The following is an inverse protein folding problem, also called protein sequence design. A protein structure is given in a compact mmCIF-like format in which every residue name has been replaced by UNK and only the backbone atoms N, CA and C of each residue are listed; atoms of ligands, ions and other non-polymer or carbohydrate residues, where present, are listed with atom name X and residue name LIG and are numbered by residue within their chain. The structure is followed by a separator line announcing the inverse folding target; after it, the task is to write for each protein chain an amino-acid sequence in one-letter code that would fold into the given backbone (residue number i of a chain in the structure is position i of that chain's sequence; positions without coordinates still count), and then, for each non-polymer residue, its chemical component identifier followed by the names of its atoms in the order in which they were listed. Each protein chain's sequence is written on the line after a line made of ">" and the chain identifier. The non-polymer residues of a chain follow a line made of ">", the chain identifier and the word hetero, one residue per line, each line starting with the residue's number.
data_IF_274584318385
#
_entry.id   IF_274584318385
#
_cell.length_a   1.000
_cell.length_b   1.000
_cell.length_c   1.000
_cell.angle_alpha   90.00
_cell.angle_beta   90.00
_cell.angle_gamma   90.00
#
_symmetry.space_group_name_H-M   'P 1'
#
loop_
_entity.id
_entity.type
_entity.pdbx_description
1 polymer ?
#
# COMPACT_ATOMS: atom_id res chain seq x y z
N UNK A 1 8.92 -25.77 -62.31
CA UNK A 1 8.78 -25.69 -60.87
C UNK A 1 6.67 -25.37 -60.96
N UNK A 2 6.21 -25.60 -61.76
CA UNK A 2 4.70 -24.89 -61.82
C UNK A 2 3.81 -25.96 -61.42
N UNK A 3 4.08 -27.05 -62.25
CA UNK A 3 3.39 -28.11 -61.94
C UNK A 3 3.04 -28.86 -60.74
N UNK A 4 3.67 -28.43 -59.79
CA UNK A 4 3.75 -29.28 -58.53
C UNK A 4 2.46 -29.13 -58.01
N UNK A 5 1.99 -27.71 -58.05
CA UNK A 5 1.19 -26.94 -57.30
C UNK A 5 -0.91 -27.38 -57.57
N UNK A 6 -0.62 -27.90 -59.44
CA UNK A 6 -1.37 -28.22 -59.71
C UNK A 6 -2.62 -29.39 -59.82
N UNK A 7 -1.87 -30.60 -58.80
CA UNK A 7 -2.07 -31.83 -58.51
C UNK A 7 -3.24 -31.89 -57.27
N UNK A 8 -3.91 -32.28 -56.87
CA UNK A 8 -4.48 -32.15 -55.71
C UNK A 8 -3.53 -32.56 -54.14
N UNK A 9 -3.10 -33.40 -55.09
CA UNK A 9 -2.07 -34.15 -54.29
C UNK A 9 -1.15 -33.24 -53.50
N UNK A 10 -0.32 -32.24 -54.26
CA UNK A 10 0.59 -30.99 -53.89
C UNK A 10 0.11 -29.79 -53.44
N UNK A 11 -1.42 -29.91 -53.28
CA UNK A 11 -1.58 -28.70 -52.57
C UNK A 11 -2.06 -28.88 -51.13
N UNK A 12 -1.56 -30.11 -50.51
CA UNK A 12 -2.12 -30.52 -49.39
C UNK A 12 -1.07 -30.23 -48.32
N UNK A 13 0.50 -30.32 -49.09
CA UNK A 13 1.46 -29.89 -48.73
C UNK A 13 1.38 -28.25 -47.95
N UNK A 14 1.45 -27.33 -48.77
CA UNK A 14 1.13 -25.88 -48.63
C UNK A 14 -0.28 -25.62 -47.17
N UNK A 15 -1.18 -26.40 -47.69
CA UNK A 15 -2.01 -26.13 -46.51
C UNK A 15 -1.80 -26.59 -45.01
N UNK A 16 -1.54 -27.85 -44.92
CA UNK A 16 -0.49 -28.21 -44.01
C UNK A 16 0.13 -27.32 -43.32
N UNK A 17 0.77 -26.97 -43.88
CA UNK A 17 1.85 -26.39 -43.33
C UNK A 17 1.66 -24.68 -43.00
N UNK A 18 0.38 -24.30 -43.05
CA UNK A 18 -0.29 -23.18 -43.37
C UNK A 18 -1.16 -23.22 -41.93
N UNK A 19 -1.87 -24.74 -41.82
CA UNK A 19 -2.69 -24.91 -40.51
C UNK A 19 -1.64 -25.44 -39.22
N UNK A 20 -0.43 -25.64 -39.30
CA UNK A 20 0.40 -26.33 -38.33
C UNK A 20 1.05 -24.79 -37.92
N UNK A 21 1.03 -23.66 -39.10
CA UNK A 21 1.96 -22.45 -38.38
C UNK A 21 0.73 -22.03 -37.47
N UNK A 22 -0.16 -21.63 -37.90
CA UNK A 22 -1.66 -21.06 -37.44
C UNK A 22 -1.31 -21.64 -35.86
N UNK A 23 -1.53 -23.16 -35.48
CA UNK A 23 -1.63 -23.67 -34.35
C UNK A 23 -0.03 -23.39 -33.28
N UNK A 24 0.93 -23.81 -34.17
CA UNK A 24 1.61 -22.64 -33.36
C UNK A 24 1.70 -21.66 -33.09
N UNK A 25 1.42 -20.65 -33.29
CA UNK A 25 1.41 -19.00 -33.26
C UNK A 25 -0.32 -19.09 -32.47
N UNK A 26 -0.85 -20.19 -32.07
CA UNK A 26 -2.08 -19.68 -31.01
C UNK A 26 -1.71 -20.54 -29.68
N UNK A 27 -0.99 -21.73 -29.79
CA UNK A 27 0.05 -22.22 -28.62
C UNK A 27 0.74 -21.08 -28.22
N UNK A 28 1.72 -19.85 -29.04
CA UNK A 28 2.57 -19.37 -28.43
C UNK A 28 2.24 -18.09 -27.78
N UNK A 29 1.13 -17.56 -28.01
CA UNK A 29 -0.14 -16.41 -27.44
C UNK A 29 -0.99 -17.67 -26.34
N UNK A 30 -1.10 -18.25 -26.00
CA UNK A 30 -1.57 -19.23 -24.89
C UNK A 30 -0.63 -19.63 -24.13
N UNK A 31 0.81 -20.05 -24.58
CA UNK A 31 1.68 -19.73 -23.77
C UNK A 31 2.49 -18.01 -22.57
N UNK A 32 2.56 -17.38 -23.36
CA UNK A 32 3.06 -15.99 -22.84
C UNK A 32 1.77 -15.35 -22.16
N UNK A 33 0.37 -15.52 -22.91
CA UNK A 33 -0.98 -15.62 -22.18
C UNK A 33 -0.60 -15.81 -20.56
N UNK A 34 -0.86 -17.03 -19.94
CA UNK A 34 -0.31 -17.45 -18.99
C UNK A 34 0.84 -17.15 -18.12
N UNK A 35 1.76 -16.76 -18.64
CA UNK A 35 3.15 -15.92 -18.16
C UNK A 35 2.19 -14.87 -17.74
N UNK A 36 1.83 -13.84 -18.83
CA UNK A 36 1.05 -12.70 -18.25
C UNK A 36 0.88 -12.52 -17.25
N UNK A 37 -0.14 -13.30 -16.98
CA UNK A 37 -1.75 -13.67 -15.92
C UNK A 37 -0.18 -14.00 -14.84
N UNK A 38 -0.15 -14.90 -14.73
CA UNK A 38 0.85 -15.04 -13.55
C UNK A 38 1.63 -13.82 -12.94
N UNK A 39 2.60 -13.38 -13.79
CA UNK A 39 3.77 -12.65 -13.87
C UNK A 39 3.03 -11.39 -12.91
N UNK A 40 1.71 -10.89 -13.76
CA UNK A 40 0.69 -9.34 -13.04
C UNK A 40 0.34 -9.93 -12.11
N UNK A 41 0.10 -10.89 -11.74
CA UNK A 41 -0.33 -11.35 -10.54
C UNK A 41 0.54 -10.90 -8.99
N UNK A 42 2.13 -11.43 -9.32
CA UNK A 42 2.91 -11.09 -8.40
C UNK A 42 3.56 -10.37 -8.41
N UNK A 43 3.16 -9.38 -9.97
CA UNK A 43 3.45 -7.46 -9.76
C UNK A 43 2.49 -6.68 -8.80
N UNK A 44 1.20 -7.42 -8.62
CA UNK A 44 0.16 -6.94 -7.38
C UNK A 44 0.20 -7.15 -6.57
N UNK A 45 0.82 -8.67 -6.48
CA UNK A 45 1.36 -8.74 -4.93
C UNK A 45 2.32 -8.05 -4.52
N UNK A 46 3.69 -7.56 -4.97
CA UNK A 46 4.35 -6.61 -4.18
C UNK A 46 3.92 -5.22 -4.75
N UNK A 47 2.66 -4.82 -5.48
CA UNK A 47 2.37 -3.92 -5.21
C UNK A 47 1.23 -3.50 -4.19
N UNK A 48 0.77 -4.60 -3.67
CA UNK A 48 -0.16 -4.59 -2.38
C UNK A 48 0.82 -4.87 -1.28
N UNK A 49 1.82 -5.67 -1.00
CA UNK A 49 2.74 -5.44 -0.05
C UNK A 49 3.41 -3.97 0.11
N UNK A 50 3.59 -3.22 -1.02
CA UNK A 50 4.18 -1.88 -0.77
C UNK A 50 3.09 -0.72 0.33
N UNK A 51 1.99 -0.93 -0.51
CA UNK A 51 0.99 -0.22 -0.23
C UNK A 51 0.34 -1.00 1.08
N UNK A 52 0.51 -1.39 1.63
CA UNK A 52 0.02 -1.90 3.11
C UNK A 52 1.23 -1.54 4.12
N UNK A 53 2.67 -1.96 3.43
CA UNK A 53 3.42 -1.26 4.44
C UNK A 53 3.89 -0.13 4.23
N UNK A 54 3.48 1.11 3.50
CA UNK A 54 3.21 2.25 3.96
C UNK A 54 1.99 2.31 4.67
N UNK A 55 0.86 2.46 4.49
CA UNK A 55 -0.09 2.02 5.28
C UNK A 55 -0.05 2.10 6.49
N UNK A 56 0.85 1.28 6.95
CA UNK A 56 1.35 0.76 8.60
C UNK A 56 2.19 1.94 8.80
N UNK A 57 2.92 2.66 8.14
CA UNK A 57 4.00 3.32 8.78
C UNK A 57 2.78 4.99 9.33
N UNK A 58 1.74 5.03 9.08
CA UNK A 58 0.90 6.22 9.91
C UNK A 58 1.19 6.39 11.27
N UNK A 59 1.37 6.69 12.14
CA UNK A 59 0.98 7.28 13.29
C UNK A 59 -0.03 8.08 13.91
N UNK A 60 -0.40 7.01 15.36
CA UNK A 60 -1.77 7.59 16.14
C UNK A 60 -1.85 9.22 17.04
N UNK A 61 -2.41 9.72 16.69
CA UNK A 61 -2.03 10.82 17.35
C UNK A 61 -3.89 11.38 17.96
N UNK A 62 -3.85 12.10 19.45
CA UNK A 62 -4.56 12.23 20.45
C UNK A 62 -4.30 13.74 20.70
N UNK A 63 -6.14 14.48 21.15
CA UNK A 63 -5.97 15.20 21.79
C UNK A 63 -6.68 15.32 23.04
N UNK A 64 -5.90 15.70 24.00
CA UNK A 64 -6.40 15.19 25.23
C UNK A 64 -7.36 16.90 26.10
N UNK A 65 -7.99 16.14 27.28
CA UNK A 65 -8.70 17.37 27.85
C UNK A 65 -8.10 16.41 29.67
N UNK A 66 -6.91 16.63 29.93
CA UNK A 66 -6.02 16.63 31.00
C UNK A 66 -6.86 17.23 32.41
N UNK A 67 -7.44 16.91 33.39
CA UNK A 67 -7.73 17.15 34.62
C UNK A 67 -6.59 17.10 35.40
N UNK A 68 -5.82 18.07 35.97
CA UNK A 68 -4.84 18.24 36.51
C UNK A 68 -4.55 17.81 38.12
N UNK A 69 -5.67 17.59 38.27
CA UNK A 69 -6.36 16.93 39.49
C UNK A 69 -6.56 18.23 40.71
N UNK A 70 -8.03 17.56 41.65
CA UNK A 70 -8.23 18.04 42.93
C UNK A 70 -8.50 17.39 43.79
N UNK A 71 -7.88 17.81 44.68
CA UNK A 71 -8.14 17.09 46.40
C UNK A 71 -8.84 18.10 47.17
N UNK A 72 -9.37 17.13 48.22
CA UNK A 72 -10.54 18.00 49.12
C UNK A 72 -9.86 18.50 50.50
N UNK A 73 -10.33 19.54 51.08
CA UNK A 73 -9.48 20.68 52.10
C UNK A 73 -8.89 20.09 53.30
N UNK A 74 -9.46 18.56 53.52
CA UNK A 74 -9.04 18.01 54.63
C UNK A 74 -7.83 16.72 54.59
N UNK A 75 -7.03 16.66 55.41
CA UNK A 75 -5.94 15.85 55.32
C UNK A 75 -6.69 14.59 56.59
N UNK A 76 -6.65 13.33 55.85
CA UNK A 76 -7.02 12.47 57.08
C UNK A 76 -6.46 12.75 57.82
N UNK A 77 -7.02 12.45 59.29
CA UNK A 77 -6.00 13.09 60.57
C UNK A 77 -4.50 12.01 60.67
N UNK A 78 -4.18 12.73 61.28
CA UNK A 78 -2.27 12.09 61.14
C UNK A 78 -1.18 12.07 60.23
N UNK A 79 -1.93 13.22 58.94
CA UNK A 79 -0.59 13.34 57.74
C UNK A 79 -0.12 14.98 58.14
N UNK A 80 0.86 14.93 58.40
CA UNK A 80 1.38 16.58 58.77
C UNK A 80 2.63 17.01 57.38
N UNK A 81 1.89 17.66 56.85
CA UNK A 81 2.34 18.29 55.26
C UNK A 81 1.15 18.65 54.10
N UNK A 82 1.24 19.26 53.27
CA UNK A 82 0.32 20.10 52.52
C UNK A 82 -0.39 18.95 51.74
N UNK A 83 -1.44 19.01 52.40
CA UNK A 83 -2.50 18.02 51.40
C UNK A 83 -2.69 18.79 50.48
N UNK A 84 -3.03 18.12 49.62
CA UNK A 84 -3.35 18.22 47.84
C UNK A 84 -4.37 19.26 47.34
N UNK A 85 -3.51 20.48 47.25
CA UNK A 85 -4.17 21.80 46.82
C UNK A 85 -4.59 22.00 45.95
N UNK A 86 -5.39 22.41 45.04
CA UNK A 86 -5.80 23.15 43.51
C UNK A 86 -4.79 23.19 42.75
N UNK A 87 -4.74 22.03 41.77
CA UNK A 87 -3.63 22.38 40.81
C UNK A 87 -3.98 22.91 39.76
N UNK A 88 -4.76 23.48 39.58
CA UNK A 88 -5.16 24.66 38.02
C UNK A 88 -6.49 24.18 37.53
N UNK A 89 -6.21 24.46 36.14
CA UNK A 89 -7.66 24.12 35.47
C UNK A 89 -7.12 23.05 34.34
N UNK A 90 -8.09 22.94 33.59
CA UNK A 90 -8.27 21.46 32.87
C UNK A 90 -6.94 22.25 31.70
N UNK A 91 -5.78 20.97 31.69
CA UNK A 91 -5.24 21.38 29.98
C UNK A 91 -5.56 20.27 29.06
N UNK A 92 -5.43 21.38 27.45
CA UNK A 92 -5.91 21.06 26.48
C UNK A 92 -4.22 20.52 26.10
N UNK A 93 -3.88 19.22 25.68
CA UNK A 93 -2.72 18.68 25.55
C UNK A 93 -2.75 17.67 24.12
N UNK A 94 -2.41 17.87 22.79
CA UNK A 94 -2.18 17.42 21.73
C UNK A 94 -1.16 16.84 21.69
N UNK A 95 -0.16 15.19 21.02
CA UNK A 95 0.66 14.56 20.83
C UNK A 95 0.26 13.20 20.22
N UNK A 96 1.09 12.49 20.21
CA UNK A 96 1.32 11.23 19.55
C UNK A 96 0.46 10.35 20.78
N UNK A 97 -0.42 9.20 20.42
CA UNK A 97 -0.80 8.40 21.47
C UNK A 97 -0.30 7.40 21.80
N UNK A 98 0.87 7.21 21.16
CA UNK A 98 1.73 6.08 21.98
C UNK A 98 2.55 7.26 23.40
N UNK A 99 3.27 8.24 22.79
CA UNK A 99 3.70 9.03 24.25
C UNK A 99 2.74 9.71 25.23
N UNK A 100 1.53 10.34 24.32
CA UNK A 100 0.20 10.77 25.96
C UNK A 100 -0.39 9.61 26.69
N UNK A 101 -0.36 8.31 25.83
CA UNK A 101 -1.46 6.97 26.17
C UNK A 101 -0.94 5.93 27.08
N UNK A 102 0.21 5.79 26.05
CA UNK A 102 0.66 4.29 26.06
C UNK A 102 1.56 4.32 26.66
N UNK A 103 2.18 5.24 27.45
CA UNK A 103 3.50 5.39 28.01
C UNK A 103 3.40 6.33 29.27
N UNK A 104 2.19 6.35 29.40
CA UNK A 104 1.17 7.55 30.38
C UNK A 104 2.20 8.92 30.78
N UNK A 105 2.55 9.43 29.40
CA UNK A 105 3.06 10.70 29.10
C UNK A 105 1.86 11.57 29.79
N UNK A 106 0.96 11.46 29.82
CA UNK A 106 -0.27 12.73 30.21
C UNK A 106 0.17 12.92 31.52
N UNK A 107 0.92 12.27 32.73
CA UNK A 107 0.77 12.13 33.75
C UNK A 107 2.09 13.26 34.59
N UNK A 108 2.86 13.63 33.25
CA UNK A 108 3.63 14.79 33.20
C UNK A 108 2.79 16.28 33.54
N UNK A 109 1.56 16.38 33.13
CA UNK A 109 0.81 17.55 33.70
C UNK A 109 -0.49 16.97 34.88
N UNK A 110 -0.22 16.24 35.45
CA UNK A 110 -0.97 16.02 36.55
C UNK A 110 0.07 16.39 37.66
N UNK A 111 -0.70 16.79 38.82
CA UNK A 111 0.04 17.15 40.49
C UNK A 111 0.35 15.73 40.93
N UNK A 112 1.32 16.31 41.84
CA UNK A 112 1.82 14.90 43.02
C UNK A 112 0.60 13.99 43.20
N UNK A 113 -0.11 14.71 43.78
CA UNK A 113 -1.27 13.88 43.97
C UNK A 113 -1.92 13.33 43.16
N UNK A 114 -1.80 12.73 41.94
CA UNK A 114 -2.10 12.28 40.94
C UNK A 114 -3.63 13.33 40.13
N UNK A 115 -3.74 12.49 39.05
CA UNK A 115 -5.45 13.08 38.24
C UNK A 115 -5.89 11.74 37.89
N UNK A 116 -6.91 11.83 37.24
CA UNK A 116 -8.18 11.04 37.17
C UNK A 116 -7.41 10.73 35.31
N UNK A 117 -8.20 10.04 34.44
CA UNK A 117 -7.47 9.52 33.61
C UNK A 117 -7.84 10.81 32.13
N UNK A 118 -7.10 11.15 31.65
CA UNK A 118 -7.19 11.91 30.63
C UNK A 118 -9.04 11.48 29.60
N UNK A 119 -9.65 12.73 29.31
CA UNK A 119 -10.69 12.36 28.39
C UNK A 119 -9.89 12.61 26.82
N UNK A 120 -9.91 11.79 25.92
CA UNK A 120 -9.85 11.95 24.81
C UNK A 120 -10.76 13.11 24.35
N UNK A 121 -10.25 13.67 23.29
CA UNK A 121 -11.49 14.74 22.62
C UNK A 121 -11.17 14.15 20.65
N UNK A 122 -10.40 14.15 20.55
CA UNK A 122 -9.92 14.10 19.12
C UNK A 122 -9.09 12.88 19.13
N UNK A 123 -8.85 11.92 18.07
CA UNK A 123 -8.03 10.79 17.34
C UNK A 123 -8.27 11.01 16.13
N UNK A 124 -6.73 11.12 15.53
CA UNK A 124 -6.32 10.93 14.11
C UNK A 124 -5.19 10.02 14.01
N UNK A 125 -4.59 10.08 12.45
CA UNK A 125 -3.75 9.57 12.02
C UNK A 125 -3.15 10.27 11.30
N UNK A 126 -1.54 10.32 11.28
CA UNK A 126 -0.27 10.88 10.35
C UNK A 126 0.39 10.62 9.82
N UNK A 127 0.57 10.55 8.50
CA UNK A 127 2.01 10.31 8.05
C UNK A 127 3.16 11.06 8.21
N UNK A 128 4.15 11.28 9.44
CA UNK A 128 4.90 11.87 9.70
C UNK A 128 6.03 12.51 8.56
N UNK A 129 6.68 13.41 8.78
CA UNK A 129 7.55 14.12 7.78
C UNK A 129 6.89 13.81 6.09
N UNK A 130 5.93 14.38 5.45
CA UNK A 130 5.60 14.60 4.72
C UNK A 130 4.92 12.81 4.07
N UNK A 131 4.98 11.61 4.78
CA UNK A 131 5.07 10.75 4.32
C UNK A 131 6.54 10.16 4.02
N UNK A 132 7.34 10.66 4.71
CA UNK A 132 8.83 10.07 3.96
C UNK A 132 8.65 8.11 4.44
N UNK A 133 8.80 8.08 5.68
CA UNK A 133 8.79 6.80 6.50
C UNK A 133 7.45 5.86 5.51
N UNK A 134 6.55 6.43 5.01
CA UNK A 134 5.67 5.59 4.00
C UNK A 134 6.32 5.13 2.95
N UNK A 135 6.97 6.30 2.16
CA UNK A 135 7.61 6.12 0.81
C UNK A 135 9.00 4.99 0.78
N UNK A 136 9.26 5.11 1.81
CA UNK A 136 10.57 4.40 2.62
C UNK A 136 10.11 2.77 2.31
N UNK A 137 9.14 2.42 3.32
CA UNK A 137 8.56 1.48 3.54
C UNK A 137 7.78 0.93 1.89
N UNK A 138 7.50 1.74 1.26
CA UNK A 138 7.08 0.92 -0.02
C UNK A 138 7.73 0.44 -0.73
N UNK A 139 8.63 1.07 -0.47
CA UNK A 139 10.06 1.10 -2.21
C UNK A 139 10.68 0.02 -1.08
N UNK A 140 10.78 -0.48 -0.29
CA UNK A 140 11.72 -1.53 0.53
C UNK A 140 11.23 -2.47 0.82
N UNK A 141 9.48 -2.52 0.74
CA UNK A 141 8.52 -3.90 0.26
C UNK A 141 7.86 -4.45 -0.94
N UNK A 142 8.72 -3.79 -1.87
CA UNK A 142 8.46 -3.83 -3.15
C UNK A 142 9.65 -4.42 -3.55
N UNK A 143 10.94 -4.20 -3.51
CA UNK A 143 12.09 -4.32 -3.94
C UNK A 143 12.35 -6.02 -2.73
N UNK A 144 11.48 -6.34 -1.95
CA UNK A 144 11.29 -7.67 -1.57
C UNK A 144 10.39 -8.76 -2.17
N UNK A 145 9.87 -7.93 -2.64
CA UNK A 145 8.20 -8.72 -3.39
C UNK A 145 8.37 -8.81 -4.73
N UNK A 146 9.83 -7.81 -5.61
CA UNK A 146 9.95 -7.71 -6.53
C UNK A 146 9.91 -9.10 -7.47
N UNK A 147 9.12 -9.26 -8.38
CA UNK A 147 8.68 -10.72 -9.42
C UNK A 147 9.99 -10.86 -10.27
N UNK A 148 10.48 -12.28 -10.12
CA UNK A 148 11.99 -12.08 -10.55
C UNK A 148 12.00 -12.50 -11.98
N UNK A 149 10.74 -12.94 -12.31
CA UNK A 149 10.82 -12.78 -14.10
C UNK A 149 10.89 -10.66 -14.85
N UNK A 150 10.55 -10.01 -13.56
CA UNK A 150 11.00 -8.65 -13.84
C UNK A 150 12.00 -7.90 -13.04
N UNK A 151 13.05 -8.93 -13.18
CA UNK A 151 14.12 -8.59 -12.81
C UNK A 151 15.73 -9.02 -13.89
N UNK A 152 16.44 -8.15 -14.10
CA UNK A 152 17.71 -8.09 -14.78
C UNK A 152 17.48 -8.30 -16.41
N UNK A 153 17.49 -9.79 -16.39
CA UNK A 153 17.94 -10.21 -17.62
C UNK A 153 16.79 -10.48 -18.46
N UNK A 154 15.76 -10.83 -17.84
CA UNK A 154 14.37 -11.22 -18.18
C UNK A 154 13.51 -10.55 -18.30
N UNK A 155 13.66 -8.83 -17.80
CA UNK A 155 13.18 -8.02 -17.54
C UNK A 155 12.81 -6.62 -16.74
N UNK A 156 12.26 -5.47 -16.19
CA UNK A 156 12.39 -4.33 -15.19
C UNK A 156 10.69 -4.64 -14.66
N UNK A 157 10.90 -4.10 -13.35
CA UNK A 157 9.98 -3.31 -12.39
C UNK A 157 9.93 -2.58 -11.75
N UNK A 158 9.32 -1.17 -11.45
CA UNK A 158 10.06 -0.16 -10.82
C UNK A 158 8.58 -0.11 -9.94
N UNK A 159 8.64 1.16 -9.23
CA UNK A 159 7.20 1.94 -8.86
C UNK A 159 7.18 3.18 -9.32
N UNK A 160 6.21 3.52 -10.45
CA UNK A 160 6.30 4.36 -10.95
C UNK A 160 5.32 5.84 -9.86
N UNK A 161 4.58 5.72 -9.07
CA UNK A 161 4.53 6.52 -8.30
C UNK A 161 4.22 5.91 -6.50
N UNK A 162 3.83 6.83 -5.84
CA UNK A 162 3.11 6.83 -4.71
C UNK A 162 2.77 7.93 -4.06
N UNK A 163 1.43 7.95 -3.53
CA UNK A 163 0.75 8.88 -3.59
C UNK A 163 0.24 8.69 -2.00
N UNK A 164 1.00 9.81 -0.57
CA UNK A 164 0.32 9.47 0.36
C UNK A 164 -1.21 10.88 0.72
N UNK A 165 -1.71 10.14 0.96
CA UNK A 165 -3.25 10.92 0.95
C UNK A 165 -3.27 10.98 3.04
N UNK A 166 -2.80 12.37 3.37
CA UNK A 166 -2.38 12.68 5.03
C UNK A 166 -3.88 13.53 5.20
N UNK A 167 -4.53 14.33 4.48
CA UNK A 167 -5.38 15.00 4.12
C UNK A 167 -6.94 14.89 4.81
N UNK A 168 -7.21 15.01 6.33
CA UNK A 168 -8.57 14.74 6.94
C UNK A 168 -9.33 14.79 6.04
N UNK A 169 -9.93 15.57 5.10
CA UNK A 169 -10.74 16.03 4.23
C UNK A 169 -10.69 15.47 3.23
N UNK A 170 -10.25 14.90 2.62
CA UNK A 170 -9.77 13.74 1.55
C UNK A 170 -10.93 12.38 1.58
N UNK A 171 -11.30 12.35 0.71
CA UNK A 171 -12.54 10.86 0.80
C UNK A 171 -11.04 9.72 0.95
N UNK A 172 -9.72 10.07 0.10
CA UNK A 172 -8.76 9.36 0.17
C UNK A 172 -8.07 8.98 1.77
N UNK A 173 -8.30 9.61 2.46
CA UNK A 173 -7.34 9.84 3.79
C UNK A 173 -8.25 8.90 5.13
N UNK A 174 -7.29 7.88 5.51
CA UNK A 174 -5.46 7.94 5.53
C UNK A 174 -5.64 6.56 4.69
N UNK A 175 -4.63 6.89 3.75
CA UNK A 175 -4.08 5.82 2.95
C UNK A 175 -3.07 6.22 1.86
N UNK A 176 -2.02 5.19 1.47
CA UNK A 176 -1.10 5.00 0.80
C UNK A 176 -1.39 4.69 -0.51
N UNK A 177 -1.42 5.35 -2.17
CA UNK A 177 -1.40 4.34 -3.04
C UNK A 177 0.28 4.45 -3.76
N UNK A 178 0.33 2.98 -4.45
CA UNK A 178 1.02 2.45 -4.88
C UNK A 178 0.88 1.99 -6.55
N UNK A 179 1.34 3.05 -7.51
CA UNK A 179 1.59 2.26 -8.54
C UNK A 179 2.59 1.75 -9.22
N UNK A 180 3.06 0.25 -10.01
CA UNK A 180 3.66 -0.30 -10.19
C UNK A 180 3.62 -0.21 -12.09
N UNK A 181 4.51 -0.25 -12.13
CA UNK A 181 4.84 -0.35 -13.83
C UNK A 181 5.85 -2.00 -14.09
N UNK A 182 5.76 -2.62 -14.33
CA UNK A 182 7.00 -4.12 -15.12
C UNK A 182 6.65 -3.97 -16.85
N UNK A 183 7.87 -4.83 -17.01
CA UNK A 183 7.81 -5.24 -18.18
C UNK A 183 8.97 -6.68 -18.58
N UNK A 184 8.27 -7.68 -19.06
CA UNK A 184 9.11 -9.04 -19.20
C UNK A 184 9.12 -9.46 -20.59
N UNK A 185 10.06 -10.14 -21.00
CA UNK A 185 10.21 -11.33 -22.41
C UNK A 185 9.67 -12.03 -22.56
N UNK A 186 8.86 -12.42 -23.31
CA UNK A 186 8.09 -13.32 -24.17
C UNK A 186 8.83 -14.50 -24.75
N UNK A 187 8.54 -15.78 -24.24
CA UNK A 187 9.55 -16.54 -24.67
C UNK A 187 8.71 -17.20 -25.71
N UNK A 188 7.74 -17.34 -26.29
CA UNK A 188 7.33 -17.65 -27.80
C UNK A 188 6.52 -16.58 -28.36
N UNK A 189 5.97 -15.59 -27.73
CA UNK A 189 5.59 -14.31 -28.95
C UNK A 189 6.81 -13.68 -29.49
N UNK A 190 8.20 -13.65 -29.27
CA UNK A 190 9.38 -13.38 -29.63
C UNK A 190 9.98 -13.81 -31.48
N UNK A 191 9.40 -14.68 -31.63
CA UNK A 191 9.54 -15.34 -32.77
C UNK A 191 8.58 -14.92 -33.79
N UNK A 192 7.07 -14.78 -33.40
CA UNK A 192 6.60 -13.78 -34.05
C UNK A 192 6.94 -12.14 -34.85
N UNK A 193 7.94 -11.78 -34.16
CA UNK A 193 8.67 -10.60 -34.54
C UNK A 193 9.67 -10.81 -35.89
N UNK A 194 9.81 -12.14 -36.03
CA UNK A 194 10.61 -12.28 -37.50
C UNK A 194 10.01 -12.25 -38.11
N UNK A 195 8.24 -12.87 -37.90
CA UNK A 195 7.62 -13.21 -39.38
C UNK A 195 6.78 -11.88 -39.50
N UNK A 196 6.21 -10.79 -39.02
CA UNK A 196 6.01 -9.99 -39.14
C UNK A 196 6.58 -8.56 -38.84
N UNK A 197 7.70 -8.35 -39.16
CA UNK A 197 8.76 -6.86 -38.84
C UNK A 197 7.48 -5.74 -38.48
N UNK A 198 8.08 -5.11 -37.54
CA UNK A 198 7.40 -3.60 -37.31
C UNK A 198 6.60 -4.39 -35.79
N UNK A 199 6.35 -5.54 -35.55
CA UNK A 199 5.74 -5.56 -33.96
C UNK A 199 6.71 -5.64 -33.27
N UNK A 200 6.37 -5.20 -31.66
CA UNK A 200 7.09 -5.70 -30.86
C UNK A 200 6.82 -6.72 -29.97
N UNK A 201 6.79 -7.72 -29.81
CA UNK A 201 6.25 -8.57 -29.32
C UNK A 201 7.31 -9.60 -28.26
N UNK A 202 8.16 -8.99 -28.16
CA UNK A 202 9.78 -9.36 -27.61
C UNK A 202 9.30 -9.14 -26.12
N UNK A 203 8.55 -8.41 -25.73
CA UNK A 203 8.16 -8.00 -24.57
C UNK A 203 6.94 -7.09 -24.08
N UNK A 204 6.19 -7.89 -22.59
CA UNK A 204 4.79 -7.21 -21.96
C UNK A 204 5.23 -6.24 -21.44
N UNK A 205 4.53 -5.25 -21.29
CA UNK A 205 3.84 -4.14 -20.45
C UNK A 205 2.55 -4.68 -19.26
N UNK A 206 3.29 -4.79 -17.86
CA UNK A 206 1.96 -4.75 -16.73
C UNK A 206 2.01 -3.77 -15.87
N UNK A 207 0.86 -3.02 -15.56
CA UNK A 207 0.76 -1.76 -14.94
C UNK A 207 -0.27 -2.18 -13.58
N UNK A 208 0.14 -1.97 -12.44
CA UNK A 208 -0.76 -2.18 -11.33
C UNK A 208 -0.92 -1.16 -10.19
N UNK A 209 -2.32 -1.06 -9.80
CA UNK A 209 -2.64 0.16 -8.91
C UNK A 209 -2.28 -0.59 -7.39
N UNK A 210 -2.46 -0.55 -6.09
CA UNK A 210 -2.79 -0.97 -4.46
C UNK A 210 -2.98 0.38 -4.21
N UNK A 211 -3.98 0.32 -3.06
CA UNK A 211 -3.96 1.31 -2.13
C UNK A 211 -3.98 0.55 -0.50
N UNK A 212 -3.13 0.95 0.12
CA UNK A 212 -3.00 0.82 1.56
C UNK A 212 -3.80 1.82 2.25
N UNK A 213 -5.08 1.37 3.20
CA UNK A 213 -5.44 2.01 4.06
C UNK A 213 -4.93 1.81 5.81
N UNK A 214 -5.17 2.73 6.24
CA UNK A 214 -4.74 2.85 7.79
C UNK A 214 -6.36 2.98 8.44
N UNK A 215 -6.30 2.35 9.34
CA UNK A 215 -7.51 2.34 10.31
C UNK A 215 -6.82 2.91 11.57
N UNK A 216 -8.33 3.60 12.21
CA UNK A 216 -8.04 4.10 13.97
C UNK A 216 -10.02 4.20 13.87
N UNK A 217 -10.13 4.00 15.53
CA UNK A 217 -11.56 4.35 15.96
C UNK A 217 -11.35 5.53 16.36
N UNK A 218 -12.73 6.03 15.95
CA UNK A 218 -12.96 7.40 16.30
C UNK A 218 -13.33 7.39 18.63
N UNK A 219 -13.66 8.51 18.69
CA UNK A 219 -13.64 9.24 20.20
C UNK A 219 -14.59 8.44 20.32
N UNK A 220 -15.84 8.18 19.60
CA UNK A 220 -17.31 7.52 20.00
C UNK A 220 -17.39 6.43 19.48
N UNK A 221 -15.92 5.10 19.24
CA UNK A 221 -16.11 4.19 18.63
C UNK A 221 -16.99 3.44 17.94
N UNK A 222 -17.79 4.67 17.21
CA UNK A 222 -19.08 4.66 15.98
C UNK A 222 -18.14 4.02 14.56
N UNK A 223 -16.87 4.67 14.07
CA UNK A 223 -16.40 4.18 12.85
C UNK A 223 -14.89 4.40 12.13
N UNK A 224 -14.94 3.30 12.00
CA UNK A 224 -13.37 3.10 11.16
C UNK A 224 -13.35 4.10 10.08
N UNK A 225 -12.68 5.60 10.19
CA UNK A 225 -12.28 5.74 8.56
C UNK A 225 -11.67 4.86 8.18
N UNK A 226 -12.12 4.40 7.28
CA UNK A 226 -11.23 3.83 5.47
C UNK A 226 -11.43 4.73 4.71
N UNK A 227 -10.10 4.64 3.64
CA UNK A 227 -10.36 5.40 1.87
C UNK A 227 -11.38 4.77 1.73
N UNK A 228 -11.38 5.80 1.11
CA UNK A 228 -12.30 5.28 -0.59
C UNK A 228 -11.40 4.72 -1.51
N UNK A 229 -11.75 3.80 -2.29
CA UNK A 229 -10.53 3.31 -3.33
C UNK A 229 -10.17 4.27 -4.26
N UNK A 230 -8.92 4.49 -4.89
CA UNK A 230 -8.61 5.22 -5.65
C UNK A 230 -8.67 4.92 -7.02
N UNK A 231 -9.13 5.68 -8.40
CA UNK A 231 -9.34 5.58 -9.80
C UNK A 231 -8.00 4.40 -9.76
N UNK A 232 -8.40 3.76 -10.75
CA UNK A 232 -7.57 2.76 -11.26
C UNK A 232 -7.30 1.62 -10.22
N UNK A 233 -7.40 2.06 -8.78
CA UNK A 233 -6.78 0.86 -7.91
C UNK A 233 -8.13 -0.24 -7.40
N UNK A 234 -9.30 -0.62 -8.74
CA UNK A 234 -9.86 -1.58 -8.25
C UNK A 234 -9.51 -3.25 -7.88
#
# INVERSE_FOLDING_TARGET
>A
MYESIRSEKGSILPMFAVVVTVLIIIMAVAIDFSRYVLVSEKLKTASDSAAVAAAMSAKRYVLLEIDPGSKEVSCPEGVDGPCCRRCGEKKIVSGREDDLIDRDGYKKYCCDCGCPKPKILERWVEYENNGSEARLMAETYFDLNRPKEMTGAEGESEISSIAVYNNPSSSLYPSVVVRTEGKFKTLMLNFLDKMYPGTNLSELNVSKCSQGGTYYYDVDGNWHRSARSAEGCE
#
